data_IF_573811166435
#
_entry.id   IF_573811166435
#
_cell.length_a   1.000
_cell.length_b   1.000
_cell.length_c   1.000
_cell.angle_alpha   90.00
_cell.angle_beta   90.00
_cell.angle_gamma   90.00
#
_symmetry.space_group_name_H-M   'P 1'
#
loop_
_entity.id
_entity.type
_entity.pdbx_description
1 polymer ?
#
# COMPACT_ATOMS: atom_id res chain seq x y z
N UNK A 1 20.72 10.51 -5.12
CA UNK A 1 20.02 9.21 -5.97
C UNK A 1 20.49 8.76 -7.41
N UNK A 2 20.79 9.48 -7.98
CA UNK A 2 21.11 9.28 -9.47
C UNK A 2 22.28 7.64 -9.39
N UNK A 3 23.28 8.67 -8.16
CA UNK A 3 24.20 7.54 -8.62
C UNK A 3 24.32 6.30 -7.81
N UNK A 4 22.85 5.81 -7.25
CA UNK A 4 22.76 4.58 -6.22
C UNK A 4 21.76 3.92 -7.25
N UNK A 5 21.41 4.06 -8.27
CA UNK A 5 20.53 3.47 -8.93
C UNK A 5 21.23 3.14 -10.69
N UNK A 6 22.13 3.84 -10.90
CA UNK A 6 22.62 4.09 -12.18
C UNK A 6 23.81 2.24 -12.06
N UNK A 7 24.38 2.03 -10.58
CA UNK A 7 25.10 0.97 -10.41
C UNK A 7 23.94 -0.43 -10.91
N UNK A 8 22.93 -0.53 -11.22
CA UNK A 8 21.96 -1.45 -11.33
C UNK A 8 21.77 -1.77 -12.72
N UNK A 9 22.02 -0.94 -13.80
CA UNK A 9 22.51 -1.16 -14.98
C UNK A 9 23.45 -1.90 -15.34
N UNK A 10 24.32 -1.42 -15.47
CA UNK A 10 25.94 -2.14 -15.34
C UNK A 10 26.24 -3.43 -14.51
N UNK A 11 25.45 -3.47 -13.40
CA UNK A 11 25.14 -4.67 -12.90
C UNK A 11 24.21 -5.89 -13.39
N UNK A 12 23.41 -5.35 -14.42
CA UNK A 12 22.37 -6.31 -14.59
C UNK A 12 22.60 -7.75 -15.26
N UNK A 13 23.83 -8.44 -15.91
CA UNK A 13 23.81 -9.51 -15.92
C UNK A 13 24.62 -10.16 -15.02
N UNK A 14 24.34 -9.63 -13.55
CA UNK A 14 25.06 -10.26 -12.72
C UNK A 14 23.82 -10.64 -11.77
N UNK A 15 22.75 -9.63 -11.59
CA UNK A 15 21.29 -9.78 -10.74
C UNK A 15 20.28 -10.77 -11.44
N UNK A 16 19.91 -11.88 -10.36
CA UNK A 16 18.42 -12.73 -11.16
C UNK A 16 17.16 -11.75 -10.80
N UNK A 17 17.36 -10.72 -10.24
CA UNK A 17 15.34 -9.92 -10.13
C UNK A 17 16.21 -9.26 -9.55
N UNK A 18 15.25 -7.97 -9.90
CA UNK A 18 15.45 -6.69 -8.95
C UNK A 18 13.80 -6.20 -8.80
N UNK A 19 13.67 -5.97 -7.79
CA UNK A 19 11.99 -5.54 -7.32
C UNK A 19 12.08 -3.75 -6.74
N UNK A 20 11.85 -2.66 -7.69
CA UNK A 20 12.11 -1.29 -7.26
C UNK A 20 10.15 -0.81 -6.47
N UNK A 21 10.27 -0.69 -5.24
CA UNK A 21 8.86 -0.38 -4.36
C UNK A 21 9.25 0.86 -3.96
N UNK A 22 8.08 1.83 -4.01
CA UNK A 22 8.04 3.20 -2.78
C UNK A 22 6.83 3.65 -3.13
N UNK A 23 6.51 4.71 -2.20
CA UNK A 23 5.28 5.54 -2.11
C UNK A 23 4.86 6.47 -3.28
N UNK A 24 5.65 6.52 -4.06
CA UNK A 24 5.21 7.52 -5.07
C UNK A 24 6.16 6.71 -6.17
N UNK A 25 5.63 6.88 -7.29
CA UNK A 25 6.42 6.69 -9.06
C UNK A 25 6.94 7.71 -9.45
N UNK A 26 8.64 7.99 -9.28
CA UNK A 26 9.35 8.60 -9.17
C UNK A 26 9.38 8.79 -11.29
N UNK A 27 8.55 8.93 -11.62
CA UNK A 27 8.66 8.71 -13.73
C UNK A 27 9.30 10.20 -13.98
N UNK A 28 9.36 10.89 -13.07
CA UNK A 28 9.33 12.66 -13.85
C UNK A 28 11.36 12.59 -13.21
N UNK A 29 11.83 11.83 -12.49
CA UNK A 29 13.28 11.40 -12.41
C UNK A 29 13.81 11.07 -13.06
N UNK A 30 14.94 11.44 -14.13
CA UNK A 30 15.83 11.10 -15.55
C UNK A 30 16.30 9.67 -14.73
N UNK A 31 16.74 9.74 -13.57
CA UNK A 31 17.66 8.32 -13.34
C UNK A 31 16.65 7.04 -14.04
N UNK A 32 15.13 6.79 -14.17
CA UNK A 32 14.33 5.70 -15.32
C UNK A 32 14.37 6.03 -16.54
N UNK A 33 14.68 7.15 -16.97
CA UNK A 33 14.69 7.04 -18.55
C UNK A 33 16.39 6.08 -18.47
N UNK A 34 17.59 5.87 -17.57
CA UNK A 34 18.54 5.25 -17.98
C UNK A 34 18.05 3.62 -17.29
N UNK A 35 16.97 3.40 -16.53
CA UNK A 35 16.69 1.77 -16.68
C UNK A 35 15.89 1.50 -17.27
N UNK A 36 16.21 1.14 -18.82
CA UNK A 36 15.30 0.68 -19.69
C UNK A 36 15.19 -1.03 -19.75
N UNK A 37 15.25 -1.62 -18.59
CA UNK A 37 15.13 -2.73 -18.56
C UNK A 37 14.21 -3.44 -17.48
N UNK A 38 13.84 -2.13 -16.78
CA UNK A 38 12.39 -2.20 -16.09
C UNK A 38 11.34 -2.22 -16.09
N UNK A 39 10.41 -3.29 -16.11
CA UNK A 39 9.07 -2.66 -16.13
C UNK A 39 8.33 -2.28 -15.24
N UNK A 40 7.52 -1.92 -15.38
CA UNK A 40 6.34 -0.78 -15.27
C UNK A 40 5.34 -2.17 -14.27
N UNK A 41 4.90 -1.96 -13.67
CA UNK A 41 4.01 -2.87 -13.19
C UNK A 41 3.08 -2.25 -12.01
N UNK A 42 2.73 -1.12 -11.88
CA UNK A 42 2.40 -0.56 -10.71
C UNK A 42 0.70 -0.13 -10.55
N UNK A 43 0.29 -0.50 -12.10
CA UNK A 43 -1.39 -0.67 -12.31
C UNK A 43 -1.75 -2.29 -12.97
N UNK A 44 -0.39 -3.14 -12.59
CA UNK A 44 -0.98 -4.36 -14.01
C UNK A 44 -1.62 -4.82 -13.01
N UNK A 45 -2.96 -5.37 -13.21
CA UNK A 45 -3.74 -6.40 -12.53
C UNK A 45 -3.10 -7.71 -11.89
N UNK A 46 -2.28 -8.10 -12.95
CA UNK A 46 -1.82 -9.63 -12.55
C UNK A 46 -0.91 -9.48 -11.06
N UNK A 47 -0.72 -8.40 -10.42
CA UNK A 47 0.31 -7.69 -9.55
C UNK A 47 -0.54 -6.85 -8.68
N UNK A 48 -1.74 -6.78 -8.88
CA UNK A 48 -2.67 -5.72 -7.82
C UNK A 48 -2.26 -6.05 -6.05
N UNK A 49 -1.80 -7.35 -5.78
CA UNK A 49 -2.11 -8.40 -4.22
C UNK A 49 -0.63 -7.62 -3.94
N UNK A 50 0.51 -7.15 -5.03
CA UNK A 50 2.15 -7.73 -4.77
C UNK A 50 2.09 -7.09 -3.12
N UNK A 51 1.63 -5.75 -3.06
CA UNK A 51 2.53 -5.09 -2.20
C UNK A 51 1.21 -5.30 -0.88
N UNK A 52 0.16 -5.87 -0.63
CA UNK A 52 -0.67 -6.31 0.24
C UNK A 52 -0.71 -7.57 0.62
N UNK A 53 -2.03 -7.58 1.76
CA UNK A 53 -2.55 -9.32 1.69
C UNK A 53 -3.39 -9.43 1.98
N UNK A 54 -3.86 -10.31 0.91
CA UNK A 54 -5.49 -10.71 0.58
C UNK A 54 -5.94 -11.46 1.85
N UNK A 55 -7.99 -11.03 1.77
CA UNK A 55 -8.34 -12.23 2.73
C UNK A 55 -8.16 -13.68 2.51
N UNK A 56 -7.93 -14.24 1.38
CA UNK A 56 -7.54 -15.79 1.44
C UNK A 56 -6.12 -15.91 1.87
N UNK A 57 -5.26 -15.00 1.92
CA UNK A 57 -3.70 -15.59 2.31
C UNK A 57 -4.27 -15.22 4.03
N UNK A 58 -4.83 -14.31 4.37
CA UNK A 58 -5.23 -14.75 6.40
C UNK A 58 -5.34 -15.78 6.08
N UNK A 59 -6.60 -16.32 5.90
CA UNK A 59 -7.34 -17.13 6.18
C UNK A 59 -6.67 -18.46 6.30
N UNK A 60 -5.68 -18.56 4.99
CA UNK A 60 -5.19 -19.81 5.08
C UNK A 60 -3.67 -20.17 5.74
N UNK A 61 -2.87 -18.66 5.71
CA UNK A 61 -1.68 -18.47 5.95
C UNK A 61 -1.65 -18.35 7.50
N UNK A 62 -2.28 -17.30 7.67
CA UNK A 62 -2.44 -16.43 9.34
C UNK A 62 -3.49 -16.80 10.09
N UNK A 63 -4.31 -18.17 9.92
CA UNK A 63 -5.18 -18.44 10.82
C UNK A 63 -4.71 -18.77 12.17
N UNK A 64 -3.79 -19.36 12.28
CA UNK A 64 -3.06 -19.10 13.98
C UNK A 64 -2.79 -17.80 14.41
N UNK A 65 -2.31 -16.44 13.59
CA UNK A 65 -2.36 -15.32 14.69
C UNK A 65 -3.80 -14.61 14.78
N UNK A 66 -4.71 -15.14 13.62
CA UNK A 66 -6.17 -14.58 13.92
C UNK A 66 -6.85 -15.55 15.34
N UNK A 67 -6.73 -16.56 15.43
CA UNK A 67 -6.73 -17.66 16.73
C UNK A 67 -6.49 -17.49 17.87
N UNK A 68 -5.05 -16.77 18.22
CA UNK A 68 -4.45 -16.07 18.81
C UNK A 68 -4.49 -14.26 18.83
N UNK A 69 -5.30 -13.56 18.79
CA UNK A 69 -5.81 -12.59 18.37
C UNK A 69 -7.35 -12.99 19.06
N UNK A 70 -7.94 -13.75 18.18
CA UNK A 70 -9.40 -13.61 19.23
C UNK A 70 -9.38 -14.56 20.45
N UNK A 71 -8.24 -15.08 20.66
CA UNK A 71 -8.21 -15.81 22.46
C UNK A 71 -7.65 -14.73 23.31
N UNK A 72 -6.75 -13.92 22.71
CA UNK A 72 -6.38 -12.62 23.39
C UNK A 72 -7.37 -11.79 23.97
N UNK A 73 -8.28 -11.38 23.05
CA UNK A 73 -9.26 -10.14 23.05
C UNK A 73 -10.44 -10.69 23.49
N UNK A 74 -10.78 -12.20 23.94
CA UNK A 74 -11.80 -13.22 24.68
C UNK A 74 -13.15 -12.98 23.51
N UNK A 75 -12.82 -13.28 22.11
CA UNK A 75 -13.92 -12.67 21.38
C UNK A 75 -13.73 -14.04 20.20
N UNK A 76 -14.51 -13.89 18.73
CA UNK A 76 -14.27 -15.10 17.91
C UNK A 76 -13.48 -14.78 17.25
N UNK A 77 -13.24 -16.12 15.93
CA UNK A 77 -12.13 -15.66 15.01
C UNK A 77 -12.80 -14.43 13.94
N UNK A 78 -14.39 -14.86 13.84
CA UNK A 78 -14.71 -14.33 12.75
C UNK A 78 -14.83 -12.65 12.95
N UNK A 79 -14.92 -12.76 14.77
CA UNK A 79 -15.27 -11.36 14.75
C UNK A 79 -13.77 -10.49 14.71
N UNK A 80 -13.12 -10.72 14.89
CA UNK A 80 -11.24 -10.33 14.63
C UNK A 80 -11.46 -10.28 13.20
N UNK A 81 -11.71 -11.17 12.50
CA UNK A 81 -11.71 -11.20 10.70
C UNK A 81 -12.66 -10.18 10.51
N UNK A 82 -13.56 -9.86 11.08
CA UNK A 82 -14.52 -8.49 10.74
C UNK A 82 -13.66 -6.96 10.76
N UNK A 83 -13.40 -7.08 12.11
CA UNK A 83 -12.44 -6.09 12.89
C UNK A 83 -10.98 -5.27 12.02
N UNK A 84 -10.41 -6.79 11.70
CA UNK A 84 -9.48 -6.50 10.84
C UNK A 84 -10.01 -5.83 9.59
N UNK A 85 -10.87 -6.39 8.47
CA UNK A 85 -11.29 -5.91 7.33
C UNK A 85 -12.07 -4.74 7.87
N UNK A 86 -12.55 -4.05 8.75
CA UNK A 86 -12.85 -2.54 8.94
C UNK A 86 -11.64 -1.49 9.32
N UNK A 87 -10.40 -2.29 9.67
CA UNK A 87 -9.65 -1.57 10.27
C UNK A 87 -8.71 -1.33 9.11
N UNK A 88 -8.08 -2.44 8.40
CA UNK A 88 -7.00 -2.34 7.50
C UNK A 88 -6.95 -2.96 6.11
N UNK A 89 -8.49 -2.94 6.37
CA UNK A 89 -8.80 -3.66 4.55
C UNK A 89 -9.00 -2.23 3.76
N UNK A 90 -9.41 -2.24 2.05
CA UNK A 90 -9.39 -1.41 1.42
C UNK A 90 -8.65 -0.62 0.58
N UNK A 91 -7.24 -1.29 0.51
CA UNK A 91 -6.41 -0.69 -0.18
C UNK A 91 -6.73 -1.27 -1.86
N UNK A 92 -6.66 -0.66 -2.57
CA UNK A 92 -6.35 -0.52 -4.35
C UNK A 92 -5.30 -0.19 -5.14
N UNK A 93 -4.55 -1.17 -5.85
CA UNK A 93 -3.81 -0.55 -6.65
C UNK A 93 -4.15 -0.50 -7.95
N UNK A 94 -5.09 -0.88 -8.63
CA UNK A 94 -5.82 -1.46 -10.13
C UNK A 94 -7.13 -1.29 -10.04
N UNK A 95 -7.77 -1.31 -10.58
CA UNK A 95 -9.61 -1.73 -10.91
C UNK A 95 -9.72 -2.30 -12.32
N UNK A 96 -10.16 -3.78 -12.04
CA UNK A 96 -10.31 -4.37 -11.04
C UNK A 96 -9.32 -5.00 -10.52
N UNK A 97 -9.66 -4.71 -8.69
CA UNK A 97 -8.45 -5.32 -7.97
C UNK A 97 -9.41 -5.96 -6.68
N UNK A 98 -8.89 -7.40 -6.16
CA UNK A 98 -8.97 -7.73 -4.64
C UNK A 98 -8.61 -6.47 -3.76
N UNK A 99 -9.61 -6.65 -2.73
CA UNK A 99 -9.40 -5.82 -1.44
C UNK A 99 -8.29 -6.07 -0.95
N UNK A 100 -6.88 -5.65 -0.64
CA UNK A 100 -5.73 -6.06 -0.07
C UNK A 100 -5.96 -4.73 1.32
N UNK A 101 -5.38 -5.85 2.57
CA UNK A 101 -4.97 -5.57 3.71
C UNK A 101 -3.61 -4.85 3.84
N UNK A 102 -3.38 -3.73 4.28
CA UNK A 102 -2.28 -3.14 4.50
C UNK A 102 -1.13 -4.16 5.77
N UNK A 103 0.00 -4.20 5.21
CA UNK A 103 0.90 -5.45 5.82
C UNK A 103 1.08 -5.03 7.11
N UNK A 104 1.50 -3.84 7.24
CA UNK A 104 2.49 -3.00 8.15
C UNK A 104 1.47 -2.83 9.13
N UNK A 105 -0.06 -2.33 9.38
CA UNK A 105 -0.93 -2.44 9.81
C UNK A 105 -1.56 -3.97 10.98
N UNK A 106 -1.56 -4.65 9.60
CA UNK A 106 -2.34 -5.87 10.33
C UNK A 106 -1.23 -6.77 10.79
N UNK A 107 0.34 -6.95 10.92
CA UNK A 107 1.40 -7.52 11.43
C UNK A 107 1.60 -7.03 12.48
N UNK A 108 1.41 -5.45 12.84
CA UNK A 108 1.11 -4.81 14.11
C UNK A 108 0.71 -5.43 15.01
N UNK A 109 -1.04 -5.41 14.25
CA UNK A 109 -2.79 -6.16 15.08
C UNK A 109 -2.01 -7.21 15.46
N UNK A 110 -1.50 -8.27 15.01
CA UNK A 110 -0.97 -9.57 15.29
C UNK A 110 0.18 -9.13 16.62
N UNK A 111 0.91 -8.64 16.15
CA UNK A 111 2.19 -8.71 17.23
C UNK A 111 1.93 -8.17 18.43
N UNK A 112 0.75 -7.01 18.21
CA UNK A 112 0.84 -6.11 19.67
C UNK A 112 -0.43 -7.09 20.15
N UNK A 113 -1.42 -7.51 19.82
CA UNK A 113 -2.89 -8.31 19.96
C UNK A 113 -3.68 -7.12 20.82
N UNK A 114 -3.75 -5.80 19.67
CA UNK A 114 -4.96 -5.11 19.63
C UNK A 114 -5.03 -4.63 18.25
N UNK A 115 -6.00 -3.79 17.92
CA UNK A 115 -6.38 -3.39 17.31
C UNK A 115 -6.05 -1.29 17.41
N UNK A 116 -5.44 -0.96 16.44
CA UNK A 116 -5.09 0.79 16.30
C UNK A 116 -4.41 1.02 14.94
N UNK A 117 -4.93 2.72 14.96
CA UNK A 117 -4.66 2.97 13.84
C UNK A 117 -3.04 3.11 13.38
N UNK A 118 -2.34 2.50 13.33
CA UNK A 118 -0.85 1.89 12.98
C UNK A 118 -0.41 2.94 11.82
N UNK A 119 -1.24 3.09 10.82
CA UNK A 119 -0.91 3.81 9.49
C UNK A 119 -0.27 5.24 10.20
N UNK A 120 -1.23 6.04 11.49
CA UNK A 120 -0.96 7.12 11.29
C UNK A 120 0.34 7.85 12.39
N UNK A 121 1.29 6.62 12.83
CA UNK A 121 2.62 7.01 13.26
C UNK A 121 3.31 7.14 12.60
N UNK A 122 3.98 6.38 11.35
CA UNK A 122 4.96 6.62 10.10
C UNK A 122 5.01 7.64 9.50
N UNK A 123 4.52 9.13 10.05
CA UNK A 123 4.66 10.18 9.41
C UNK A 123 3.94 10.62 8.22
N UNK A 124 3.26 10.11 7.95
CA UNK A 124 2.82 10.16 6.28
C UNK A 124 1.89 10.74 6.23
N UNK A 125 0.96 11.58 7.83
CA UNK A 125 0.23 12.53 7.81
C UNK A 125 0.61 13.91 7.63
N UNK A 126 1.32 14.35 7.85
CA UNK A 126 1.96 15.84 7.96
C UNK A 126 2.16 15.87 6.28
N UNK A 127 2.58 15.23 5.47
CA UNK A 127 3.37 15.57 4.08
C UNK A 127 1.79 15.04 3.20
N UNK A 128 0.84 14.42 3.43
CA UNK A 128 -0.69 14.70 3.07
C UNK A 128 -1.30 15.68 3.10
N UNK A 129 -1.47 16.03 4.58
CA UNK A 129 -2.21 17.29 4.67
C UNK A 129 -1.51 18.58 3.85
N UNK A 130 -0.21 18.95 4.04
CA UNK A 130 0.77 19.51 2.85
C UNK A 130 0.15 19.58 2.10
N UNK A 131 -0.21 18.14 0.75
CA UNK A 131 -0.41 18.03 -0.34
C UNK A 131 -1.92 18.53 -0.55
N UNK A 132 -2.71 18.25 0.21
CA UNK A 132 -3.80 18.54 -0.06
C UNK A 132 -4.04 20.03 0.32
N UNK A 133 -3.77 21.19 0.93
CA UNK A 133 -3.24 22.58 1.42
C UNK A 133 -3.03 22.60 0.09
N UNK A 134 -1.77 22.43 -0.60
CA UNK A 134 -1.60 23.05 -1.71
C UNK A 134 -2.32 22.36 -3.02
N UNK A 135 -2.84 21.95 -3.29
CA UNK A 135 -4.12 21.45 -4.23
C UNK A 135 -5.67 21.63 -4.18
N UNK A 136 -5.28 22.77 -2.72
CA UNK A 136 -7.03 22.83 -2.55
C UNK A 136 -8.27 21.98 -2.22
N UNK A 137 -7.60 20.58 -2.36
CA UNK A 137 -8.69 19.22 -1.93
C UNK A 137 -8.86 19.15 -1.13
N UNK A 138 -10.21 19.34 -0.45
CA UNK A 138 -10.80 19.10 0.80
C UNK A 138 -11.18 17.65 1.46
N UNK A 139 -10.53 16.88 2.63
CA UNK A 139 -10.59 16.01 3.18
C UNK A 139 -11.74 14.69 2.42
N UNK A 140 -12.95 16.14 2.89
CA UNK A 140 -14.56 14.67 2.61
C UNK A 140 -14.49 14.76 1.15
N UNK A 141 -13.37 15.18 -0.41
CA UNK A 141 -13.68 14.54 -0.83
C UNK A 141 -12.40 13.33 -1.44
N UNK A 142 -11.90 13.08 -0.61
CA UNK A 142 -10.72 11.83 -0.44
C UNK A 142 -11.90 11.00 -0.57
N UNK A 143 -11.42 9.77 -1.43
CA UNK A 143 -12.01 8.52 -1.26
C UNK A 143 -13.83 8.37 -2.61
N UNK A 144 -13.55 9.66 -2.87
CA UNK A 144 -15.02 10.09 -3.90
C UNK A 144 -14.65 9.62 -5.72
N UNK A 145 -13.33 10.17 -5.80
CA UNK A 145 -12.73 10.52 -6.97
C UNK A 145 -12.54 8.48 -7.34
N UNK A 146 -12.71 7.87 -9.08
CA UNK A 146 -11.75 7.19 -9.09
C UNK A 146 -10.67 7.64 -9.95
N UNK A 147 -9.64 7.52 -9.71
CA UNK A 147 -8.30 7.67 -10.12
C UNK A 147 -8.15 7.14 -11.59
N UNK A 148 -7.48 7.47 -12.51
CA UNK A 148 -7.38 7.00 -14.09
C UNK A 148 -5.99 7.14 -14.21
N UNK A 149 -5.55 5.95 -14.66
CA UNK A 149 -3.56 6.19 -15.17
C UNK A 149 -3.17 6.93 -15.11
N UNK A 150 -3.32 8.39 -15.79
CA UNK A 150 -2.92 9.45 -15.98
C UNK A 150 -2.25 10.69 -14.83
N UNK A 151 -3.75 9.98 -13.39
CA UNK A 151 -3.05 10.66 -12.51
C UNK A 151 -2.47 10.52 -11.67
N UNK A 152 -1.65 8.99 -11.58
CA UNK A 152 -0.58 8.64 -11.41
C UNK A 152 1.12 9.13 -11.97
N UNK A 153 0.53 9.85 -13.27
CA UNK A 153 2.10 10.67 -13.58
C UNK A 153 2.62 11.66 -12.85
N UNK A 154 1.74 12.41 -11.84
CA UNK A 154 1.81 13.42 -10.65
C UNK A 154 2.20 12.58 -9.38
N UNK A 155 3.60 13.10 -9.26
CA UNK A 155 4.52 12.40 -7.50
C UNK A 155 2.70 12.14 -6.57
N UNK A 156 2.11 13.31 -6.85
CA UNK A 156 1.03 13.46 -5.28
C UNK A 156 -0.15 12.74 -5.77
N UNK A 157 -0.67 12.81 -6.14
CA UNK A 157 -2.04 11.98 -7.11
C UNK A 157 -2.09 10.16 -6.50
N UNK A 158 -1.14 9.59 -6.33
CA UNK A 158 -0.62 8.40 -6.13
C UNK A 158 -0.84 8.10 -4.52
N UNK A 159 -0.42 9.16 -3.59
CA UNK A 159 -0.96 8.93 -2.13
C UNK A 159 -2.52 9.54 -1.84
N UNK A 160 -2.59 10.60 -2.58
CA UNK A 160 -4.17 10.74 -2.17
C UNK A 160 -5.30 10.06 -2.73
N UNK A 161 -5.15 8.80 -3.91
CA UNK A 161 -6.63 7.49 -4.32
C UNK A 161 -5.83 6.45 -3.76
N UNK A 162 -4.69 6.14 -3.55
CA UNK A 162 -4.33 4.81 -2.67
C UNK A 162 -4.11 5.15 -1.23
N UNK A 163 -4.75 5.74 -0.68
CA UNK A 163 -4.53 5.67 0.94
C UNK A 163 -6.14 5.96 1.35
N UNK A 164 -6.88 4.42 1.75
CA UNK A 164 -7.57 4.11 2.56
C UNK A 164 -8.35 5.47 3.18
N UNK A 165 -9.37 5.89 2.78
CA UNK A 165 -10.10 6.56 3.69
C UNK A 165 -10.57 6.45 5.10
N UNK A 166 -10.02 6.74 5.93
CA UNK A 166 -10.84 6.59 6.99
C UNK A 166 -12.77 6.24 7.05
N UNK A 167 -13.02 5.38 6.98
CA UNK A 167 -14.24 5.06 7.05
C UNK A 167 -15.05 5.67 8.30
N UNK A 168 -15.78 6.45 8.10
CA UNK A 168 -16.19 7.48 9.55
C UNK A 168 -17.53 6.29 9.91
#
# INVERSE_FOLDING_TARGET
>A
MRNFYSPLKACDPYLRYVFLTGITKFSQLSIFSELNNIKNISMNESYAAICGITENEILVQMKDDVDALAQKLEVTSEEVLAKLKENYDGYHFTYPSPDIYNPFSLLNAFADGKFNSYWFGSGTPTYLIKMLDKFGVAPSEIGRKTAVAEDFDAPTACLLYTSPSPRD
#
